data_IF_755867437493
#
_entry.id   IF_755867437493
#
_cell.length_a   1.000
_cell.length_b   1.000
_cell.length_c   1.000
_cell.angle_alpha   90.00
_cell.angle_beta   90.00
_cell.angle_gamma   90.00
#
_symmetry.space_group_name_H-M   'P 1'
#
loop_
_entity.id
_entity.type
_entity.pdbx_description
1 polymer ?
#
# COMPACT_ATOMS: atom_id res chain seq x y z
N UNK A 1 5.39 -2.18 1.78
CA UNK A 1 5.12 -2.28 3.10
C UNK A 1 4.21 -3.16 3.51
N UNK A 2 3.51 -4.07 4.37
CA UNK A 2 2.41 -4.71 4.42
C UNK A 2 1.65 -3.43 5.15
N UNK A 3 0.32 -3.65 5.38
CA UNK A 3 -0.48 -2.71 5.73
C UNK A 3 -2.03 -3.63 6.03
N UNK A 4 -2.80 -3.24 6.99
CA UNK A 4 -4.42 -3.54 7.04
C UNK A 4 -5.10 -2.34 6.08
N UNK A 5 -5.76 -3.39 4.95
CA UNK A 5 -6.48 -2.54 4.20
C UNK A 5 -7.76 -2.35 4.53
N UNK A 6 -8.55 -2.68 5.37
CA UNK A 6 -10.30 -2.33 6.00
C UNK A 6 -9.87 -1.99 7.67
N UNK A 7 -11.26 -1.35 7.73
CA UNK A 7 -11.39 -0.85 9.36
C UNK A 7 -12.15 -1.91 9.92
N UNK A 8 -10.64 -3.15 10.55
CA UNK A 8 -11.85 -3.89 11.56
C UNK A 8 -12.70 -3.68 12.59
N UNK A 9 -12.56 -2.01 12.92
CA UNK A 9 -13.36 -2.05 14.53
C UNK A 9 -14.74 -1.87 14.06
N UNK A 10 -15.16 -1.14 12.40
CA UNK A 10 -16.43 -1.05 12.94
C UNK A 10 -16.91 -2.31 12.37
N UNK A 11 -16.36 -3.21 11.84
CA UNK A 11 -16.83 -4.93 11.20
C UNK A 11 -16.98 -5.53 12.64
N UNK A 12 -16.05 -5.32 13.68
CA UNK A 12 -16.03 -6.18 14.72
C UNK A 12 -17.60 -5.73 15.63
N UNK A 13 -17.84 -5.10 15.42
CA UNK A 13 -18.64 -3.98 16.14
C UNK A 13 -20.00 -4.45 15.40
N UNK A 14 -20.26 -4.58 14.56
CA UNK A 14 -21.54 -5.22 13.53
C UNK A 14 -21.57 -6.60 13.92
N UNK A 15 -20.82 -7.42 14.23
CA UNK A 15 -20.45 -9.25 14.66
C UNK A 15 -20.66 -9.22 16.55
N UNK A 16 -20.70 -7.51 17.48
CA UNK A 16 -21.24 -7.84 18.28
C UNK A 16 -20.26 -7.42 19.36
N UNK A 17 -19.09 -7.46 18.81
CA UNK A 17 -17.58 -7.08 19.88
C UNK A 17 -17.13 -5.78 19.10
N UNK A 18 -17.69 -4.75 20.87
CA UNK A 18 -17.38 -3.65 20.67
C UNK A 18 -15.82 -3.37 21.62
N UNK A 19 -15.23 -2.35 21.26
CA UNK A 19 -13.80 -2.23 21.90
C UNK A 19 -13.79 -2.04 23.29
N UNK A 20 -14.58 -2.17 24.34
CA UNK A 20 -14.94 -2.36 25.64
C UNK A 20 -15.00 -4.04 25.90
N UNK A 21 -15.71 -4.96 24.70
CA UNK A 21 -15.19 -5.85 25.27
C UNK A 21 -13.99 -7.01 25.18
N UNK A 22 -14.15 -6.00 23.86
CA UNK A 22 -12.10 -6.99 23.20
C UNK A 22 -10.79 -6.42 24.65
N UNK A 23 -11.06 -5.25 25.20
CA UNK A 23 -10.18 -5.18 25.81
C UNK A 23 -10.79 -5.86 27.43
N UNK A 24 -11.96 -5.90 27.98
CA UNK A 24 -12.23 -6.57 28.97
C UNK A 24 -12.37 -7.67 29.09
N UNK A 25 -12.48 -9.04 28.00
CA UNK A 25 -11.98 -10.30 27.42
C UNK A 25 -11.03 -10.28 27.26
N UNK A 26 -9.82 -9.29 26.92
CA UNK A 26 -8.61 -9.82 26.95
C UNK A 26 -8.42 -10.59 25.67
N UNK A 27 -9.23 -10.45 24.38
CA UNK A 27 -9.30 -11.09 23.21
C UNK A 27 -8.31 -10.33 22.24
N UNK A 28 -8.42 -8.86 22.18
CA UNK A 28 -7.32 -8.17 21.96
C UNK A 28 -6.59 -6.80 22.61
N UNK A 29 -5.20 -6.90 22.73
CA UNK A 29 -4.73 -6.25 23.56
C UNK A 29 -4.74 -4.38 23.29
N UNK A 30 -4.80 -4.05 24.12
CA UNK A 30 -4.90 -2.19 23.81
C UNK A 30 -3.92 -1.87 23.09
N UNK A 31 -2.88 -2.51 22.12
CA UNK A 31 -1.98 -2.07 21.62
C UNK A 31 -2.30 -2.24 20.05
N UNK A 32 -2.64 -3.65 20.19
CA UNK A 32 -3.31 -4.20 19.08
C UNK A 32 -3.87 -3.34 18.68
N UNK A 33 -5.30 -2.92 19.30
CA UNK A 33 -6.02 -2.31 18.56
C UNK A 33 -5.59 -0.77 18.40
N UNK A 34 -4.86 -0.33 19.20
CA UNK A 34 -4.08 0.82 18.32
C UNK A 34 -3.22 0.71 17.52
N UNK A 35 -2.71 -0.43 16.73
CA UNK A 35 -2.41 -0.80 15.68
C UNK A 35 -3.10 -0.79 14.18
N UNK A 36 -4.65 -1.22 14.96
CA UNK A 36 -5.52 -1.32 14.11
C UNK A 36 -6.09 -0.21 13.52
N UNK A 37 -5.88 1.04 14.19
CA UNK A 37 -6.61 2.27 13.68
C UNK A 37 -5.18 3.08 13.15
N UNK A 38 -4.41 2.69 13.48
CA UNK A 38 -3.25 2.84 12.66
C UNK A 38 -2.83 2.44 10.80
N UNK A 39 -3.88 1.38 11.19
CA UNK A 39 -3.45 0.33 9.98
C UNK A 39 -1.85 -0.24 10.07
N UNK A 40 -1.43 -0.19 11.24
CA UNK A 40 -0.34 -0.84 11.21
C UNK A 40 -0.24 -2.19 11.04
N UNK A 41 0.65 -3.23 10.74
CA UNK A 41 1.19 -4.56 10.93
C UNK A 41 0.89 -5.00 12.22
N UNK A 42 -0.15 -6.31 12.69
CA UNK A 42 -0.50 -7.04 13.70
C UNK A 42 0.08 -8.30 13.47
N UNK A 43 0.36 -9.21 14.69
CA UNK A 43 0.46 -10.77 14.63
C UNK A 43 -0.73 -11.32 13.95
N UNK A 44 0.31 -12.24 13.33
CA UNK A 44 -0.77 -13.87 12.46
C UNK A 44 -1.82 -14.21 12.78
N UNK A 45 -1.32 -14.09 14.46
CA UNK A 45 -2.93 -14.78 15.37
C UNK A 45 -4.06 -13.25 15.15
N UNK A 46 -3.48 -12.65 15.42
CA UNK A 46 -4.49 -11.71 15.39
C UNK A 46 -5.52 -11.67 14.22
N UNK A 47 -4.70 -11.68 12.93
CA UNK A 47 -5.05 -11.79 11.44
C UNK A 47 -6.18 -13.27 11.57
N UNK A 48 -5.69 -14.33 12.10
CA UNK A 48 -6.49 -15.84 12.24
C UNK A 48 -7.52 -15.32 12.97
N UNK A 49 -7.45 -15.07 14.28
CA UNK A 49 -8.65 -14.67 14.98
C UNK A 49 -10.05 -13.75 14.07
N UNK A 50 -9.34 -12.71 13.56
CA UNK A 50 -10.39 -11.59 12.71
C UNK A 50 -10.95 -12.60 11.48
N UNK A 51 -9.80 -13.34 10.35
CA UNK A 51 -10.90 -14.01 9.75
C UNK A 51 -11.64 -14.55 10.39
N UNK A 52 -11.58 -15.52 11.52
CA UNK A 52 -12.76 -16.59 11.67
C UNK A 52 -13.13 -15.82 12.54
N UNK A 53 -13.48 -14.13 13.34
CA UNK A 53 -14.67 -13.92 13.84
C UNK A 53 -15.70 -12.75 12.49
N UNK A 54 -14.81 -12.66 11.53
CA UNK A 54 -15.64 -11.41 10.39
C UNK A 54 -15.89 -12.43 9.06
N UNK A 55 -15.40 -14.02 8.82
CA UNK A 55 -15.57 -14.59 7.90
C UNK A 55 -14.75 -14.39 6.38
N UNK A 56 -13.82 -13.47 6.74
CA UNK A 56 -13.02 -12.98 5.67
C UNK A 56 -11.43 -13.57 5.44
N UNK A 57 -11.12 -13.35 4.05
CA UNK A 57 -10.08 -14.07 3.85
C UNK A 57 -8.93 -13.11 4.19
N UNK A 58 -7.82 -13.78 4.55
CA UNK A 58 -6.07 -12.73 5.49
C UNK A 58 -5.85 -11.49 4.36
N UNK A 59 -6.44 -12.24 2.67
CA UNK A 59 -6.10 -10.96 1.52
C UNK A 59 -7.02 -10.19 1.47
N UNK A 60 -8.11 -9.96 2.23
CA UNK A 60 -9.17 -8.76 2.26
C UNK A 60 -8.50 -8.19 3.33
N UNK A 61 -8.12 -8.39 4.40
CA UNK A 61 -7.81 -8.00 5.36
C UNK A 61 -6.28 -7.05 5.10
N UNK A 62 -5.29 -7.68 4.23
CA UNK A 62 -4.01 -7.41 4.41
C UNK A 62 -3.81 -7.12 2.81
N UNK A 63 -3.32 -6.23 3.15
CA UNK A 63 -2.33 -5.31 1.77
C UNK A 63 -0.94 -4.84 1.70
N UNK A 64 -0.22 -5.18 0.61
CA UNK A 64 0.90 -5.03 0.27
C UNK A 64 0.90 -3.58 -0.42
N UNK A 65 1.58 -2.60 0.09
CA UNK A 65 2.13 -1.32 -0.62
C UNK A 65 3.42 -1.39 -1.13
N UNK A 66 3.33 -1.10 -2.18
CA UNK A 66 5.19 -0.87 -2.70
C UNK A 66 5.36 0.51 -2.22
N UNK A 67 6.79 0.70 -1.85
CA UNK A 67 7.71 2.38 -1.09
C UNK A 67 7.88 2.58 -2.30
N UNK A 68 7.27 3.17 -3.50
CA UNK A 68 7.79 3.95 -4.30
C UNK A 68 8.17 5.33 -4.03
N UNK A 69 9.84 5.45 -4.04
CA UNK A 69 10.30 6.72 -3.79
C UNK A 69 9.38 8.13 -3.31
N UNK A 70 8.44 8.43 -3.65
CA UNK A 70 7.65 9.24 -3.86
C UNK A 70 6.48 9.08 -2.52
N UNK A 71 7.04 8.76 -1.08
CA UNK A 71 5.98 8.74 0.01
C UNK A 71 5.83 10.23 1.00
N UNK A 72 5.34 11.28 -0.23
CA UNK A 72 5.17 12.69 0.46
C UNK A 72 3.57 12.75 0.68
N UNK A 73 2.62 11.82 -0.06
CA UNK A 73 1.16 11.77 0.48
C UNK A 73 0.40 10.37 0.13
N UNK A 74 0.60 9.95 1.31
CA UNK A 74 -0.29 8.92 1.84
C UNK A 74 -1.01 9.17 3.10
N UNK A 75 -1.27 9.84 3.08
CA UNK A 75 -2.36 10.95 3.99
C UNK A 75 -3.44 11.58 3.45
N UNK A 76 -4.48 10.92 2.86
CA UNK A 76 -5.75 12.04 2.57
C UNK A 76 -6.60 11.46 3.59
N UNK A 77 -7.40 12.42 4.22
CA UNK A 77 -8.34 12.09 5.11
C UNK A 77 -10.00 11.56 4.25
N UNK A 78 -9.84 10.95 4.48
CA UNK A 78 -11.30 10.34 4.19
C UNK A 78 -12.72 11.58 4.48
N UNK A 79 -12.64 12.39 3.37
CA UNK A 79 -13.82 13.00 2.93
C UNK A 79 -14.58 12.48 2.25
N UNK A 80 -15.65 11.84 2.27
CA UNK A 80 -16.92 11.53 1.23
C UNK A 80 -17.75 12.87 1.73
N UNK A 81 -17.42 14.02 1.19
CA UNK A 81 -18.58 14.58 0.45
C UNK A 81 -18.35 15.32 -0.55
N UNK A 82 -19.51 15.43 -1.65
CA UNK A 82 -19.47 15.78 -2.84
C UNK A 82 -18.89 17.15 -3.40
N UNK A 83 -18.33 17.79 -3.98
CA UNK A 83 -18.77 18.88 -5.37
C UNK A 83 -17.50 18.58 -6.14
N UNK A 84 -17.48 18.87 -7.53
CA UNK A 84 -17.43 19.84 -8.17
C UNK A 84 -16.19 21.07 -8.13
N UNK A 85 -15.40 21.21 -8.71
CA UNK A 85 -15.32 21.70 -10.16
C UNK A 85 -13.83 21.62 -10.55
N UNK A 86 -13.84 21.35 -12.17
CA UNK A 86 -13.12 22.68 -12.55
C UNK A 86 -11.29 22.12 -12.36
N UNK A 87 -10.25 21.54 -13.39
CA UNK A 87 -10.19 22.35 -14.93
C UNK A 87 -8.60 23.18 -14.60
N UNK A 88 -7.63 23.34 -14.94
CA UNK A 88 -6.22 23.69 -15.13
C UNK A 88 -5.63 22.47 -14.16
N UNK A 89 -4.63 21.80 -14.49
CA UNK A 89 -3.35 22.16 -15.83
C UNK A 89 -3.06 21.25 -16.52
N UNK A 90 -3.65 20.89 -17.29
CA UNK A 90 -2.65 20.29 -18.78
C UNK A 90 -1.74 21.48 -19.10
N UNK A 91 -0.48 21.30 -18.89
CA UNK A 91 0.49 22.24 -19.41
C UNK A 91 1.63 22.12 -18.48
N UNK A 92 2.35 21.35 -18.93
CA UNK A 92 4.22 20.86 -18.91
C UNK A 92 4.51 20.20 -19.65
N UNK A 93 4.19 19.50 -20.25
CA UNK A 93 4.24 17.98 -20.84
C UNK A 93 4.51 18.47 -22.60
N UNK A 94 5.67 19.26 -23.25
CA UNK A 94 5.62 19.97 -24.19
C UNK A 94 7.02 21.01 -24.57
N UNK A 95 7.82 20.49 -23.45
CA UNK A 95 9.08 21.26 -23.52
C UNK A 95 10.62 20.59 -23.75
N UNK A 96 10.82 19.32 -23.82
CA UNK A 96 11.72 18.41 -23.68
C UNK A 96 11.94 17.09 -24.66
N UNK A 97 11.78 17.99 -25.55
CA UNK A 97 11.97 17.40 -27.23
C UNK A 97 12.98 17.71 -28.66
N UNK A 98 13.56 18.75 -27.66
CA UNK A 98 14.03 19.11 -29.04
C UNK A 98 15.83 20.01 -28.49
N UNK A 99 16.44 19.34 -28.05
CA UNK A 99 18.11 19.80 -28.32
C UNK A 99 18.75 18.40 -27.59
N UNK A 100 19.11 17.81 -28.53
CA UNK A 100 20.71 17.64 -28.52
C UNK A 100 20.58 16.24 -30.04
N UNK A 101 20.40 16.74 -31.16
CA UNK A 101 21.05 15.97 -32.43
C UNK A 101 22.43 15.64 -32.25
N UNK A 102 22.83 14.74 -32.26
CA UNK A 102 24.56 13.73 -32.34
C UNK A 102 24.41 12.84 -32.90
N UNK A 103 25.06 12.50 -34.07
CA UNK A 103 24.67 10.61 -34.59
C UNK A 103 25.54 9.93 -33.67
N UNK A 104 25.26 8.88 -32.92
CA UNK A 104 26.13 7.71 -32.35
C UNK A 104 27.10 7.23 -34.08
N UNK A 105 28.38 7.21 -33.50
CA UNK A 105 28.93 6.77 -34.24
C UNK A 105 28.99 5.27 -33.80
N UNK A 106 29.27 4.39 -35.01
CA UNK A 106 29.27 3.14 -35.23
C UNK A 106 30.63 2.75 -35.15
N UNK A 107 30.95 2.02 -33.72
CA UNK A 107 32.66 1.80 -33.71
C UNK A 107 32.33 -0.05 -34.02
N UNK A 108 32.58 -0.67 -34.94
CA UNK A 108 32.87 -1.62 -35.02
C UNK A 108 34.56 -2.39 -34.23
N UNK A 109 34.49 -3.30 -34.36
CA UNK A 109 35.47 -4.48 -33.83
C UNK A 109 36.54 -4.05 -32.26
N UNK A 110 36.23 -5.32 -32.07
CA UNK A 110 36.97 -6.22 -31.49
C UNK A 110 36.36 -7.75 -31.67
N UNK A 111 37.31 -8.69 -31.79
CA UNK A 111 37.16 -9.99 -32.09
C UNK A 111 37.41 -10.94 -31.11
N UNK A 112 37.01 -11.71 -30.59
CA UNK A 112 37.50 -13.16 -30.26
C UNK A 112 38.71 -13.19 -29.03
N UNK A 113 38.29 -13.62 -27.99
CA UNK A 113 38.43 -14.99 -27.69
C UNK A 113 38.01 -15.44 -26.23
N UNK A 114 37.16 -16.74 -25.96
CA UNK A 114 37.63 -17.14 -25.04
C UNK A 114 36.22 -18.49 -24.40
N UNK A 115 35.95 -19.09 -25.32
CA UNK A 115 35.18 -20.24 -24.77
C UNK A 115 35.54 -21.04 -23.42
N UNK A 116 34.43 -21.64 -22.40
CA UNK A 116 34.19 -22.51 -22.13
C UNK A 116 32.70 -22.79 -21.18
N UNK A 117 32.37 -23.93 -21.41
CA UNK A 117 31.22 -24.35 -21.06
C UNK A 117 30.27 -24.86 -20.31
N UNK A 118 28.88 -25.16 -19.58
CA UNK A 118 27.77 -25.17 -19.39
C UNK A 118 27.30 -24.80 -18.24
#
# INVERSE_FOLDING_TARGET
>A
MIRIKIDVLPRLKENGYSTYKLRKDGILSESTIQKLRERKVVSFETIDWLCGTLDLQPGDIIEYVKCDSNDKYDYLPITTDKKETAIEKQEECDKFKQQIAAPYRSNTDNKDDGVVPW
#
